data_IF_079403533352
#
_entry.id   IF_079403533352
#
_cell.length_a   1.000
_cell.length_b   1.000
_cell.length_c   1.000
_cell.angle_alpha   90.00
_cell.angle_beta   90.00
_cell.angle_gamma   90.00
#
_symmetry.space_group_name_H-M   'P 1'
#
loop_
_entity.id
_entity.type
_entity.pdbx_description
1 polymer ?
#
# COMPACT_ATOMS: atom_id res chain seq x y z
N UNK A 1 -27.45 46.72 12.85
CA UNK A 1 -27.32 46.29 11.35
C UNK A 1 -27.18 45.27 11.11
N UNK A 2 -28.51 44.24 10.62
CA UNK A 2 -28.47 42.65 10.59
C UNK A 2 -28.32 43.05 8.70
N UNK A 3 -27.79 41.96 8.03
CA UNK A 3 -27.78 41.79 6.63
C UNK A 3 -27.89 40.08 6.16
N UNK A 4 -28.78 39.59 5.84
CA UNK A 4 -28.87 38.31 5.42
C UNK A 4 -29.40 38.39 4.22
N UNK A 5 -28.73 37.29 3.42
CA UNK A 5 -29.19 37.24 2.22
C UNK A 5 -29.37 35.77 1.95
N UNK A 6 -30.31 35.47 1.47
CA UNK A 6 -30.73 33.99 1.45
C UNK A 6 -30.98 34.31 -0.20
N UNK A 7 -30.37 33.13 -0.90
CA UNK A 7 -30.82 32.35 -1.94
C UNK A 7 -30.82 31.23 -1.90
N UNK A 8 -32.42 30.16 -2.19
CA UNK A 8 -32.92 29.10 -2.18
C UNK A 8 -33.36 29.46 -3.63
N UNK A 9 -32.63 28.10 -4.80
CA UNK A 9 -33.33 27.36 -5.93
C UNK A 9 -33.39 26.01 -5.66
N UNK A 10 -34.23 25.04 -5.78
CA UNK A 10 -34.81 23.88 -5.74
C UNK A 10 -35.54 23.09 -7.09
N UNK A 11 -35.33 22.30 -7.35
CA UNK A 11 -36.10 20.85 -7.96
C UNK A 11 -35.20 19.94 -8.13
N UNK A 12 -34.93 18.51 -7.43
CA UNK A 12 -36.26 17.41 -7.79
C UNK A 12 -36.20 17.21 -9.43
N UNK A 13 -36.41 15.95 -9.67
CA UNK A 13 -37.24 14.49 -9.73
C UNK A 13 -36.43 13.47 -9.87
N UNK A 14 -36.62 12.41 -9.32
CA UNK A 14 -36.28 10.48 -9.92
C UNK A 14 -36.98 9.92 -11.18
N UNK A 15 -36.68 9.08 -11.54
CA UNK A 15 -37.03 8.00 -12.14
C UNK A 15 -36.04 6.58 -11.87
N UNK A 16 -36.92 5.62 -11.44
CA UNK A 16 -36.19 4.53 -10.95
C UNK A 16 -36.88 3.22 -12.10
N UNK A 17 -36.34 2.30 -13.03
CA UNK A 17 -36.85 1.27 -13.22
C UNK A 17 -36.52 -0.04 -12.69
N UNK A 18 -36.39 -0.79 -12.35
CA UNK A 18 -35.84 -2.31 -11.81
C UNK A 18 -36.89 -3.37 -12.78
N UNK A 19 -35.98 -4.30 -13.82
CA UNK A 19 -36.07 -5.40 -14.76
C UNK A 19 -36.34 -6.79 -13.75
N UNK A 20 -37.25 -7.31 -13.59
CA UNK A 20 -37.20 -8.95 -12.73
C UNK A 20 -38.25 -10.09 -14.41
N UNK A 21 -37.57 -10.73 -14.57
CA UNK A 21 -38.44 -11.86 -14.82
C UNK A 21 -38.02 -12.79 -16.08
N UNK A 22 -37.56 -13.72 -15.82
CA UNK A 22 -37.13 -14.77 -16.78
C UNK A 22 -38.72 -14.84 -17.36
N UNK A 23 -38.16 -16.00 -18.64
CA UNK A 23 -38.78 -16.97 -19.23
C UNK A 23 -39.48 -17.07 -20.98
N UNK A 24 -38.66 -17.84 -21.57
CA UNK A 24 -39.22 -18.57 -22.73
C UNK A 24 -39.53 -18.20 -24.38
N UNK A 25 -38.37 -18.97 -24.89
CA UNK A 25 -38.22 -19.83 -25.99
C UNK A 25 -39.81 -19.02 -27.59
N UNK A 26 -38.69 -19.46 -28.76
CA UNK A 26 -38.39 -20.25 -29.88
C UNK A 26 -37.70 -19.40 -30.92
N UNK A 27 -37.43 -20.77 -31.45
CA UNK A 27 -36.42 -21.43 -32.80
C UNK A 27 -37.02 -20.74 -34.08
N UNK A 28 -36.19 -20.53 -35.10
CA UNK A 28 -35.37 -21.53 -35.68
C UNK A 28 -34.18 -20.97 -37.11
N UNK A 29 -33.32 -21.40 -37.54
CA UNK A 29 -32.85 -20.77 -38.33
C UNK A 29 -30.88 -21.46 -38.66
N UNK A 30 -30.89 -22.60 -38.93
CA UNK A 30 -29.77 -23.34 -39.57
C UNK A 30 -28.75 -22.46 -40.75
N UNK A 31 -27.42 -22.52 -40.40
CA UNK A 31 -26.40 -22.18 -41.41
C UNK A 31 -24.78 -22.17 -41.04
N UNK A 32 -24.29 -23.47 -40.84
CA UNK A 32 -22.95 -23.64 -40.87
C UNK A 32 -22.00 -23.59 -40.29
N UNK A 33 -21.39 -24.43 -39.23
CA UNK A 33 -20.35 -25.10 -38.90
C UNK A 33 -19.11 -24.70 -40.02
N UNK A 34 -17.86 -24.97 -39.65
CA UNK A 34 -16.94 -25.25 -38.40
C UNK A 34 -15.86 -24.47 -37.78
N UNK A 35 -15.81 -24.29 -36.66
CA UNK A 35 -14.05 -24.93 -35.78
C UNK A 35 -13.94 -24.75 -34.70
N UNK A 36 -13.73 -26.04 -33.81
CA UNK A 36 -13.54 -26.63 -32.40
C UNK A 36 -12.19 -25.03 -32.56
N UNK A 37 -12.48 -24.65 -31.09
CA UNK A 37 -11.07 -23.88 -30.27
C UNK A 37 -11.90 -24.61 -28.24
N UNK A 38 -11.21 -25.20 -28.05
CA UNK A 38 -11.49 -25.30 -26.47
C UNK A 38 -10.56 -24.56 -25.91
N UNK A 39 -11.02 -23.59 -25.17
CA UNK A 39 -9.93 -22.95 -24.35
C UNK A 39 -10.44 -21.03 -24.03
N UNK A 40 -11.51 -21.19 -23.56
CA UNK A 40 -11.73 -19.90 -22.91
C UNK A 40 -10.90 -20.14 -21.57
N UNK A 41 -9.35 -20.24 -21.34
CA UNK A 41 -8.49 -19.80 -20.78
C UNK A 41 -8.83 -18.33 -20.22
N UNK A 42 -9.79 -18.35 -19.06
CA UNK A 42 -9.36 -17.21 -18.63
C UNK A 42 -8.28 -16.91 -18.07
N UNK A 43 -7.47 -16.38 -18.44
CA UNK A 43 -6.03 -16.13 -18.12
C UNK A 43 -6.30 -15.16 -16.80
N UNK A 44 -5.63 -15.97 -15.49
CA UNK A 44 -5.89 -15.79 -14.46
C UNK A 44 -5.26 -13.94 -13.91
N UNK A 45 -6.71 -13.32 -13.67
CA UNK A 45 -6.48 -12.25 -12.75
C UNK A 45 -4.77 -12.42 -11.48
N UNK A 46 -4.41 -11.59 -11.70
CA UNK A 46 -2.75 -11.74 -11.22
C UNK A 46 -3.33 -11.82 -9.16
N UNK A 47 -4.38 -11.36 -9.32
CA UNK A 47 -5.12 -11.44 -7.79
C UNK A 47 -5.58 -13.07 -7.71
N UNK A 48 -5.21 -13.94 -7.65
CA UNK A 48 -5.45 -15.49 -7.61
C UNK A 48 -4.67 -16.72 -7.63
N UNK A 49 -3.69 -17.12 -6.86
CA UNK A 49 -2.91 -18.27 -6.44
C UNK A 49 -1.81 -17.89 -5.77
N UNK A 50 -1.97 -17.86 -4.09
CA UNK A 50 -0.53 -18.51 -3.87
C UNK A 50 1.00 -17.96 -3.52
N UNK A 51 0.82 -16.86 -4.37
CA UNK A 51 1.69 -15.64 -4.29
C UNK A 51 2.39 -15.53 -2.73
N UNK A 52 3.54 -16.00 -2.13
CA UNK A 52 3.70 -15.71 -0.86
C UNK A 52 3.89 -14.41 -0.55
N UNK A 53 3.00 -13.71 0.68
CA UNK A 53 2.46 -12.83 0.62
C UNK A 53 3.51 -12.20 1.77
N UNK A 54 4.14 -11.56 1.44
CA UNK A 54 5.15 -10.91 2.25
C UNK A 54 4.62 -9.01 3.10
N UNK A 55 4.85 -9.12 4.25
CA UNK A 55 4.12 -7.61 5.28
C UNK A 55 4.92 -7.42 6.04
N UNK A 56 4.96 -5.83 5.95
CA UNK A 56 5.64 -5.19 7.26
C UNK A 56 5.00 -5.58 8.29
N UNK A 57 5.63 -5.59 9.26
CA UNK A 57 4.86 -5.28 11.54
C UNK A 57 4.97 -4.20 11.45
N UNK A 58 3.63 -3.61 11.12
CA UNK A 58 3.63 -2.15 11.17
C UNK A 58 3.11 -1.80 12.95
N UNK A 59 3.72 -0.92 13.42
CA UNK A 59 3.42 -0.87 14.62
C UNK A 59 2.73 0.86 15.08
N UNK A 60 2.30 1.58 13.71
CA UNK A 60 1.47 2.78 13.78
C UNK A 60 0.48 2.66 14.18
N UNK A 61 0.09 3.60 15.27
CA UNK A 61 -1.70 3.70 15.74
C UNK A 61 -1.69 2.11 16.64
N UNK A 62 -0.81 1.22 17.07
CA UNK A 62 -1.14 -0.10 17.47
C UNK A 62 0.71 -0.52 18.17
N UNK A 63 0.89 -0.50 19.46
CA UNK A 63 2.31 -0.87 19.78
C UNK A 63 2.33 -2.28 19.40
N UNK A 64 1.45 -2.95 19.47
CA UNK A 64 1.28 -4.80 19.29
C UNK A 64 1.90 -4.92 18.00
N UNK A 65 1.47 -4.11 17.16
CA UNK A 65 1.14 -3.87 15.82
C UNK A 65 0.45 -5.21 14.91
N UNK A 66 0.71 -5.45 13.57
CA UNK A 66 -0.40 -5.45 12.83
C UNK A 66 0.87 -6.02 11.02
N UNK A 67 -0.18 -6.84 10.99
CA UNK A 67 0.27 -7.15 9.27
C UNK A 67 -0.27 -6.48 8.22
N UNK A 68 0.97 -5.34 8.11
CA UNK A 68 0.16 -4.43 6.85
C UNK A 68 0.97 -5.06 5.42
N UNK A 69 0.37 -4.60 4.31
CA UNK A 69 0.57 -4.82 3.14
C UNK A 69 0.28 -3.70 2.26
N UNK A 70 1.39 -3.36 1.73
CA UNK A 70 1.60 -1.56 1.27
C UNK A 70 1.52 -0.56 2.29
N UNK A 71 1.56 -0.58 3.44
CA UNK A 71 1.36 0.53 4.40
C UNK A 71 1.52 2.18 3.77
N UNK A 72 0.87 2.93 3.65
CA UNK A 72 0.91 4.11 3.72
C UNK A 72 1.48 5.03 4.88
N UNK A 73 1.80 4.29 6.34
CA UNK A 73 2.37 4.57 7.07
C UNK A 73 2.69 3.74 8.10
N UNK A 74 4.21 3.39 8.27
CA UNK A 74 4.44 2.76 9.10
C UNK A 74 5.78 2.84 9.75
N UNK A 75 5.65 2.38 11.11
CA UNK A 75 7.03 2.18 12.02
C UNK A 75 8.11 1.51 11.75
N UNK A 76 8.82 1.66 11.44
CA UNK A 76 10.50 0.40 10.54
C UNK A 76 11.10 0.28 12.12
N UNK A 77 10.97 1.04 13.33
CA UNK A 77 12.19 0.81 14.49
C UNK A 77 11.33 1.97 15.58
N UNK A 78 11.64 1.83 16.30
CA UNK A 78 11.30 3.02 17.78
C UNK A 78 11.96 4.01 17.39
N UNK A 79 12.69 4.07 16.24
CA UNK A 79 13.69 5.20 15.96
C UNK A 79 12.91 6.15 14.76
N UNK A 80 12.64 5.50 13.58
CA UNK A 80 12.24 5.34 12.40
C UNK A 80 10.99 5.39 12.10
N UNK A 81 10.26 6.19 11.63
CA UNK A 81 8.92 6.14 10.98
C UNK A 81 8.68 6.72 9.63
N UNK A 82 8.16 6.03 8.73
CA UNK A 82 7.85 6.50 7.32
C UNK A 82 6.34 6.96 7.13
N UNK A 83 5.96 7.81 5.67
CA UNK A 83 5.17 7.97 6.25
C UNK A 83 4.73 8.67 4.75
N UNK A 84 3.34 8.81 4.01
CA UNK A 84 2.95 9.14 3.20
C UNK A 84 3.47 8.50 1.79
N UNK A 85 3.58 6.57 2.16
CA UNK A 85 3.85 6.05 1.39
C UNK A 85 3.20 5.33 0.31
N UNK A 86 4.11 5.96 -0.94
CA UNK A 86 3.68 5.40 -2.39
C UNK A 86 4.51 3.75 -2.93
N UNK A 87 4.02 3.12 -2.88
CA UNK A 87 4.50 1.73 -4.06
C UNK A 87 4.62 1.22 -5.48
N UNK A 88 5.63 1.41 -5.83
CA UNK A 88 5.94 1.37 -7.75
C UNK A 88 5.57 -0.44 -7.52
N UNK A 89 6.47 -1.10 -6.43
CA UNK A 89 6.54 -2.74 -6.58
C UNK A 89 6.15 -3.32 -5.45
N UNK A 90 5.54 -4.20 -5.53
CA UNK A 90 5.47 -4.86 -4.29
C UNK A 90 5.92 -6.64 -4.88
N UNK A 91 6.88 -7.44 -4.47
CA UNK A 91 6.82 -9.14 -4.55
C UNK A 91 7.41 -9.72 -3.33
N UNK A 92 7.15 -10.89 -3.25
CA UNK A 92 7.31 -11.44 -2.15
C UNK A 92 8.54 -11.33 -1.95
N UNK A 93 9.62 -11.01 -2.29
CA UNK A 93 11.01 -11.04 -1.88
C UNK A 93 11.09 -9.28 -2.16
N UNK A 94 11.15 -8.40 -2.69
CA UNK A 94 11.07 -6.90 -2.33
C UNK A 94 9.83 -6.04 -3.07
N UNK A 95 10.39 -5.03 -1.74
CA UNK A 95 9.32 -3.63 -2.60
C UNK A 95 9.79 -2.69 -2.87
N UNK A 96 9.37 -1.88 -3.51
CA UNK A 96 10.01 -0.11 -3.83
C UNK A 96 9.06 0.49 -3.85
N UNK A 97 9.87 1.86 -3.26
CA UNK A 97 8.46 2.94 -2.74
C UNK A 97 9.08 4.39 -2.38
N UNK A 98 8.25 5.58 -2.80
CA UNK A 98 8.58 6.31 -2.55
C UNK A 98 7.89 7.19 -1.08
N UNK A 99 8.30 8.21 -0.40
CA UNK A 99 7.49 9.03 1.16
C UNK A 99 8.83 9.83 1.62
N UNK A 100 7.91 9.79 2.78
CA UNK A 100 8.23 11.09 4.19
C UNK A 100 9.12 10.05 4.78
N UNK A 101 10.01 9.79 5.52
CA UNK A 101 11.08 9.84 6.65
C UNK A 101 11.10 10.82 7.92
N UNK A 102 11.35 10.29 8.91
CA UNK A 102 11.62 10.92 10.18
C UNK A 102 11.78 9.93 11.02
N UNK A 103 12.19 10.55 12.41
CA UNK A 103 12.85 9.97 13.54
C UNK A 103 13.59 10.58 14.39
N UNK A 104 13.14 9.87 15.75
CA UNK A 104 14.61 10.41 16.79
C UNK A 104 16.01 11.13 16.54
N UNK A 105 16.22 10.64 15.27
CA UNK A 105 17.84 11.18 14.60
C UNK A 105 17.62 12.60 14.28
N UNK A 106 16.45 12.87 13.49
CA UNK A 106 16.08 14.17 12.92
C UNK A 106 15.93 14.97 14.21
N UNK A 107 15.85 15.25 14.82
CA UNK A 107 14.88 15.88 16.44
C UNK A 107 15.72 17.62 16.18
N UNK A 108 16.90 17.41 16.23
CA UNK A 108 17.56 18.68 16.06
C UNK A 108 17.46 19.76 15.12
N UNK A 109 17.29 18.60 13.94
CA UNK A 109 17.26 19.09 11.98
C UNK A 109 15.61 19.74 12.20
N UNK A 110 14.73 19.48 12.83
CA UNK A 110 13.72 20.21 12.22
C UNK A 110 12.65 19.18 11.51
N UNK A 111 12.65 18.53 11.35
CA UNK A 111 12.18 17.38 10.39
C UNK A 111 11.07 16.49 10.28
N UNK A 112 10.83 16.94 11.94
CA UNK A 112 9.31 16.69 12.36
C UNK A 112 8.36 17.52 11.81
N UNK A 113 8.56 18.61 11.34
CA UNK A 113 7.33 19.59 10.55
C UNK A 113 7.68 19.10 9.08
N UNK A 114 8.60 18.44 8.28
CA UNK A 114 9.21 17.96 7.02
C UNK A 114 9.81 17.45 6.84
N UNK A 115 9.18 15.60 7.24
CA UNK A 115 9.82 14.77 6.66
C UNK A 115 10.62 14.77 5.59
N UNK A 116 12.13 13.99 5.57
CA UNK A 116 13.09 13.32 4.36
C UNK A 116 12.08 13.02 3.50
N UNK A 117 11.99 12.96 2.10
CA UNK A 117 11.27 12.78 0.92
C UNK A 117 12.67 12.02 0.57
N UNK A 118 12.35 10.27 0.59
CA UNK A 118 13.10 9.28 -0.13
C UNK A 118 12.72 7.94 -0.49
N UNK A 119 13.07 7.34 -1.26
CA UNK A 119 13.04 6.69 -1.98
C UNK A 119 13.71 5.13 -1.31
N UNK A 120 12.84 4.10 -0.98
CA UNK A 120 13.29 2.98 0.11
C UNK A 120 12.64 1.68 -0.56
N UNK A 121 14.12 0.53 -0.77
CA UNK A 121 13.48 -0.23 -0.97
C UNK A 121 13.43 -1.29 -0.05
N UNK A 122 12.23 -2.04 0.44
CA UNK A 122 12.10 -3.10 1.76
C UNK A 122 12.77 -4.40 1.21
N UNK A 123 13.39 -5.43 2.18
CA UNK A 123 14.31 -6.68 1.58
C UNK A 123 14.23 -7.96 2.78
N UNK A 124 14.92 -8.59 2.28
CA UNK A 124 15.14 -9.91 3.38
C UNK A 124 14.11 -10.57 4.00
N UNK A 125 13.08 -10.94 3.69
CA UNK A 125 12.14 -11.54 3.92
C UNK A 125 11.97 -12.63 5.01
N UNK A 126 11.66 -12.69 6.20
CA UNK A 126 11.76 -13.77 6.86
C UNK A 126 10.05 -14.27 7.17
N UNK A 127 10.31 -15.62 7.53
CA UNK A 127 9.38 -16.37 8.11
C UNK A 127 9.37 -16.27 9.50
N UNK A 128 7.62 -15.96 9.79
CA UNK A 128 8.04 -15.83 11.82
C UNK A 128 6.16 -16.70 11.38
N UNK A 129 6.12 -17.58 12.33
CA UNK A 129 4.55 -18.49 12.46
C UNK A 129 3.57 -18.21 11.39
N UNK A 130 4.66 -19.14 10.26
CA UNK A 130 4.03 -18.76 9.04
C UNK A 130 3.64 -17.67 7.79
N UNK A 131 4.17 -16.40 8.25
CA UNK A 131 3.67 -15.29 7.47
C UNK A 131 4.96 -15.04 7.27
N UNK A 132 4.79 -14.10 6.33
CA UNK A 132 6.84 -13.74 5.91
C UNK A 132 6.45 -11.77 6.07
N UNK A 133 7.40 -11.59 6.76
CA UNK A 133 7.89 -10.03 6.88
C UNK A 133 9.34 -9.46 6.17
N UNK A 134 8.75 -8.43 5.73
CA UNK A 134 10.22 -7.91 5.05
C UNK A 134 10.98 -7.69 6.66
N UNK A 135 12.26 -7.80 6.76
CA UNK A 135 13.11 -7.39 7.52
C UNK A 135 14.40 -6.09 7.78
N UNK A 136 14.22 -6.04 6.67
CA UNK A 136 15.39 -4.57 6.08
C UNK A 136 14.76 -3.71 5.44
N UNK A 137 15.38 -2.18 4.88
CA UNK A 137 14.85 -1.72 3.85
C UNK A 137 16.38 -0.83 4.15
N UNK A 138 16.76 -0.10 2.85
CA UNK A 138 17.38 0.58 2.18
C UNK A 138 16.84 1.71 1.66
N UNK A 139 17.28 3.05 1.76
CA UNK A 139 17.46 4.24 1.29
C UNK A 139 17.69 4.27 -0.10
N UNK A 140 17.22 4.17 -0.95
CA UNK A 140 17.94 4.05 -2.71
C UNK A 140 18.10 5.74 -3.18
N UNK A 141 17.46 6.79 -2.80
CA UNK A 141 16.91 8.34 -3.37
C UNK A 141 16.50 8.81 -1.92
N UNK A 142 17.12 10.36 -2.04
CA UNK A 142 16.86 11.12 -1.25
C UNK A 142 17.07 12.12 -2.00
N UNK A 143 16.50 13.09 -1.12
CA UNK A 143 17.09 14.76 -1.43
C UNK A 143 17.93 15.35 -0.66
N UNK A 144 18.50 16.56 -1.31
CA UNK A 144 19.72 17.13 -0.74
C UNK A 144 19.94 17.61 0.39
N UNK A 145 18.67 17.90 1.03
CA UNK A 145 18.41 18.23 2.41
C UNK A 145 18.67 17.11 3.61
N UNK A 146 18.86 15.96 3.14
CA UNK A 146 19.09 14.93 3.80
C UNK A 146 20.97 14.72 3.81
N UNK A 147 21.29 15.29 4.50
CA UNK A 147 23.25 15.65 4.86
C UNK A 147 23.47 14.03 5.11
N UNK A 148 25.38 13.83 4.64
CA UNK A 148 25.50 12.96 5.18
C UNK A 148 25.59 12.48 6.55
N UNK A 149 25.67 13.41 7.98
CA UNK A 149 25.51 13.57 8.84
C UNK A 149 24.47 12.99 9.12
N UNK A 150 23.31 13.37 8.81
CA UNK A 150 21.77 12.61 8.92
C UNK A 150 21.44 11.45 8.38
N UNK A 151 22.33 11.16 6.70
CA UNK A 151 22.37 9.45 7.11
C UNK A 151 22.86 8.74 7.70
N UNK A 152 23.68 9.39 8.17
CA UNK A 152 24.89 8.09 8.93
C UNK A 152 23.83 8.45 10.78
N UNK A 153 23.67 9.07 11.25
CA UNK A 153 22.42 9.32 12.41
C UNK A 153 21.47 7.86 12.20
N UNK A 154 20.83 7.98 10.82
CA UNK A 154 19.53 6.82 10.82
C UNK A 154 20.23 5.51 10.89
N UNK A 155 21.81 5.60 10.25
CA UNK A 155 22.21 4.01 10.24
C UNK A 155 22.34 3.90 11.56
N UNK A 156 23.23 4.79 12.67
CA UNK A 156 23.41 4.80 13.70
C UNK A 156 22.32 4.11 14.51
N UNK A 157 20.95 4.59 14.57
CA UNK A 157 19.81 4.44 15.24
C UNK A 157 19.04 3.22 14.67
N UNK A 158 19.03 3.00 13.75
CA UNK A 158 18.23 1.72 13.24
C UNK A 158 18.73 0.89 12.16
N UNK A 159 20.23 1.11 12.06
CA UNK A 159 20.48 0.01 11.10
C UNK A 159 20.16 -0.43 9.80
N UNK A 160 19.40 0.29 9.38
CA UNK A 160 18.49 0.07 8.13
C UNK A 160 17.06 -1.58 8.30
N UNK A 161 16.70 -1.41 9.11
CA UNK A 161 16.08 -2.43 9.72
C UNK A 161 14.45 -2.35 10.08
N UNK A 162 14.06 -3.70 9.69
CA UNK A 162 12.30 -3.26 10.26
C UNK A 162 11.86 -4.17 11.21
N UNK A 163 11.22 -3.75 12.23
CA UNK A 163 10.53 -4.60 13.38
C UNK A 163 9.81 -5.72 12.73
N UNK A 164 10.30 -6.75 13.83
CA UNK A 164 9.93 -8.30 13.58
C UNK A 164 9.34 -8.66 14.91
N UNK A 165 8.36 -9.91 14.04
CA UNK A 165 7.44 -10.28 15.45
C UNK A 165 8.19 -10.85 16.03
N UNK A 166 8.09 -10.99 17.85
CA UNK A 166 8.77 -12.28 18.91
C UNK A 166 8.78 -13.48 18.24
N UNK A 167 9.28 -14.11 18.11
CA UNK A 167 9.07 -15.59 17.33
C UNK A 167 9.20 -15.95 19.04
N UNK A 168 8.81 -16.72 19.36
CA UNK A 168 8.43 -18.20 20.71
C UNK A 168 10.06 -18.78 20.34
#
# INVERSE_FOLDING_TARGET
MRGIGPWLAAAAAAVAVAGCGDGGARESGEGAAPSAAPGESAAPSPDGADAAQVYVLNRYGDENGFDDRRPVEYVATEFTTFSGMEWDEWSPDRARGEGGLLGTWCMEQECQNDPYEVEVELADPVEVDGVRYFTAYTITGYDDDMTDGVRRALEDADGGKLARPSGE
#
